data_IF_644574059371
#
_entry.id   IF_644574059371
#
_cell.length_a   1.000
_cell.length_b   1.000
_cell.length_c   1.000
_cell.angle_alpha   90.00
_cell.angle_beta   90.00
_cell.angle_gamma   90.00
#
_symmetry.space_group_name_H-M   'P 1'
#
loop_
_entity.id
_entity.type
_entity.pdbx_description
1 polymer ?
#
# COMPACT_ATOMS: atom_id res chain seq x y z
N UNK A 1 3.42 0.19 -15.22
CA UNK A 1 4.08 0.75 -15.84
C UNK A 1 5.01 1.59 -15.98
N UNK A 2 6.43 2.33 -16.55
CA UNK A 2 7.69 2.61 -15.49
C UNK A 2 7.82 3.59 -16.68
N UNK A 3 8.77 4.34 -15.92
CA UNK A 3 9.15 5.95 -16.86
C UNK A 3 10.32 5.50 -16.54
N UNK A 4 10.88 5.63 -18.24
CA UNK A 4 12.02 5.40 -18.62
C UNK A 4 13.09 6.46 -19.13
N UNK A 5 14.49 6.68 -18.09
CA UNK A 5 14.85 7.33 -18.91
C UNK A 5 16.28 7.19 -19.51
N UNK A 6 16.58 7.12 -20.93
CA UNK A 6 17.61 6.73 -21.50
C UNK A 6 18.38 7.68 -21.82
N UNK A 7 19.73 7.76 -21.04
CA UNK A 7 20.95 8.33 -21.31
C UNK A 7 22.29 7.37 -21.97
N UNK A 8 21.90 7.37 -23.60
CA UNK A 8 22.98 6.76 -23.99
C UNK A 8 24.69 6.89 -23.86
N UNK A 9 24.87 7.84 -23.25
CA UNK A 9 26.43 8.61 -23.25
C UNK A 9 26.83 8.28 -21.85
N UNK A 10 26.55 7.72 -21.17
CA UNK A 10 26.45 7.60 -19.56
C UNK A 10 26.44 5.62 -19.08
N UNK A 11 27.25 5.13 -19.97
CA UNK A 11 27.28 3.48 -20.01
C UNK A 11 28.52 3.44 -19.06
N UNK A 12 29.14 3.93 -19.39
CA UNK A 12 30.85 3.67 -19.24
C UNK A 12 30.94 4.31 -17.93
N UNK A 13 30.19 4.40 -16.71
CA UNK A 13 30.01 5.68 -15.31
C UNK A 13 30.92 4.59 -14.76
N UNK A 14 31.32 5.40 -13.77
CA UNK A 14 32.38 5.12 -12.28
C UNK A 14 31.37 6.03 -10.73
N UNK A 15 32.48 5.50 -9.88
CA UNK A 15 31.92 6.08 -8.66
C UNK A 15 30.75 5.92 -8.85
N UNK A 16 29.94 4.63 -8.91
CA UNK A 16 28.37 4.62 -8.97
C UNK A 16 28.22 4.81 -7.42
N UNK A 17 26.86 4.88 -6.80
CA UNK A 17 26.36 5.16 -5.49
C UNK A 17 24.71 4.90 -6.04
N UNK A 18 23.83 4.00 -4.65
CA UNK A 18 22.28 4.60 -4.85
C UNK A 18 22.15 4.71 -3.38
N UNK A 19 21.12 5.04 -2.79
CA UNK A 19 20.97 5.13 -1.41
C UNK A 19 19.37 5.39 -1.66
N UNK A 20 18.53 4.58 -0.61
CA UNK A 20 17.35 5.31 0.05
C UNK A 20 17.55 6.15 1.02
N UNK A 21 17.50 7.32 1.42
CA UNK A 21 17.92 8.00 2.50
C UNK A 21 16.33 7.59 3.27
N UNK A 22 15.51 6.56 4.14
CA UNK A 22 14.71 6.65 4.91
C UNK A 22 14.25 7.39 5.85
N UNK A 23 14.74 8.06 6.68
CA UNK A 23 14.46 9.50 7.23
C UNK A 23 13.97 10.65 6.13
N UNK A 24 14.32 10.74 5.35
CA UNK A 24 14.21 11.76 4.13
C UNK A 24 12.87 10.87 2.94
N UNK A 25 13.05 9.93 3.36
CA UNK A 25 12.10 9.25 2.32
C UNK A 25 12.66 9.60 0.50
N UNK A 26 13.89 9.65 0.16
CA UNK A 26 14.55 10.32 -0.88
C UNK A 26 15.51 9.04 -0.97
N UNK A 27 15.20 8.52 -2.79
CA UNK A 27 16.09 8.10 -3.43
C UNK A 27 17.42 8.63 -4.14
N UNK A 28 18.38 8.86 -4.04
CA UNK A 28 19.57 9.51 -4.99
C UNK A 28 20.53 8.53 -5.72
N UNK A 29 20.85 8.77 -6.76
CA UNK A 29 21.85 8.14 -7.37
C UNK A 29 22.79 8.91 -7.61
N UNK A 30 24.09 8.87 -7.63
CA UNK A 30 25.31 9.30 -8.08
C UNK A 30 26.31 8.58 -8.35
N UNK A 31 26.52 9.44 -9.76
CA UNK A 31 27.87 8.43 -10.52
C UNK A 31 28.54 9.67 -11.41
N UNK A 32 29.89 9.64 -12.04
CA UNK A 32 30.65 10.08 -12.82
C UNK A 32 30.39 9.79 -14.44
N UNK A 33 30.55 9.93 -15.36
CA UNK A 33 30.88 9.48 -16.88
C UNK A 33 31.06 10.75 -17.79
N UNK A 34 32.33 10.68 -18.44
CA UNK A 34 33.13 11.75 -18.93
C UNK A 34 33.36 13.04 -18.37
N UNK A 35 33.80 12.21 -16.72
CA UNK A 35 34.73 14.14 -16.26
C UNK A 35 33.32 14.51 -15.89
N UNK A 36 32.38 14.06 -15.66
CA UNK A 36 31.22 14.83 -15.64
C UNK A 36 30.17 14.34 -14.07
N UNK A 37 29.73 14.81 -13.13
CA UNK A 37 28.75 14.22 -11.84
C UNK A 37 27.96 14.17 -11.67
N UNK A 38 27.38 13.22 -11.64
CA UNK A 38 25.98 13.51 -12.24
C UNK A 38 25.29 12.83 -10.50
N UNK A 39 23.68 13.47 -10.66
CA UNK A 39 22.76 13.56 -9.75
C UNK A 39 21.80 13.50 -9.92
N UNK A 40 20.81 12.32 -9.53
CA UNK A 40 19.01 11.82 -9.28
C UNK A 40 18.46 11.81 -7.99
N UNK A 41 17.68 12.52 -7.80
CA UNK A 41 16.77 12.32 -6.53
C UNK A 41 15.29 12.03 -6.97
N UNK A 42 14.96 11.24 -6.12
CA UNK A 42 13.42 10.58 -6.61
C UNK A 42 12.85 10.59 -4.84
N UNK A 43 11.18 11.15 -5.43
CA UNK A 43 10.61 11.27 -3.69
C UNK A 43 9.16 11.15 -4.31
N UNK A 44 8.43 10.93 -3.55
CA UNK A 44 6.50 10.74 -3.47
C UNK A 44 5.98 11.90 -2.64
N UNK A 45 5.80 13.16 -3.42
CA UNK A 45 5.16 14.42 -2.58
C UNK A 45 3.96 14.07 -2.52
N UNK A 46 3.49 13.62 -1.04
CA UNK A 46 1.97 13.44 -0.26
C UNK A 46 1.45 14.61 -0.20
N UNK A 47 1.68 15.79 -0.06
CA UNK A 47 1.22 16.90 0.03
C UNK A 47 0.52 17.24 -1.95
N UNK A 48 1.33 17.39 -2.72
CA UNK A 48 1.26 17.98 -3.71
C UNK A 48 0.96 16.41 -4.93
N UNK A 49 0.76 15.48 -4.38
CA UNK A 49 0.20 14.09 -4.94
C UNK A 49 0.95 14.03 -6.04
N UNK A 50 2.22 14.29 -6.33
CA UNK A 50 3.27 13.73 -7.50
C UNK A 50 4.03 12.73 -6.96
N UNK A 51 5.31 12.13 -7.66
CA UNK A 51 5.85 11.95 -7.74
C UNK A 51 6.90 12.87 -8.48
N UNK A 52 8.35 12.90 -7.93
CA UNK A 52 9.19 14.41 -8.52
C UNK A 52 10.41 13.26 -8.45
N UNK A 53 11.48 13.33 -9.73
CA UNK A 53 12.31 12.94 -10.28
C UNK A 53 13.31 14.17 -10.79
N UNK A 54 14.08 14.50 -10.05
CA UNK A 54 15.36 15.56 -10.51
C UNK A 54 16.26 15.23 -10.64
N UNK A 55 16.74 15.69 -12.28
CA UNK A 55 18.12 15.13 -12.73
C UNK A 55 18.93 16.12 -12.76
N UNK A 56 20.70 16.20 -11.94
CA UNK A 56 21.00 18.03 -12.11
C UNK A 56 22.67 16.89 -12.59
N UNK A 57 23.74 18.11 -12.96
CA UNK A 57 24.94 17.69 -13.30
C UNK A 57 25.85 18.80 -12.85
N UNK A 58 27.16 18.77 -12.53
CA UNK A 58 28.17 19.83 -12.19
C UNK A 58 28.63 20.23 -12.71
N UNK A 59 28.07 20.19 -14.00
CA UNK A 59 28.57 20.74 -16.07
C UNK A 59 27.36 20.92 -16.26
N UNK A 60 27.23 22.52 -16.57
CA UNK A 60 25.98 22.64 -17.77
C UNK A 60 25.75 21.98 -19.09
N UNK A 61 24.89 21.82 -19.63
CA UNK A 61 24.59 20.99 -20.79
C UNK A 61 25.26 19.71 -20.76
N UNK A 62 24.87 18.80 -19.52
CA UNK A 62 25.61 17.66 -19.75
C UNK A 62 24.64 16.42 -20.17
N UNK A 63 23.52 16.39 -19.83
CA UNK A 63 22.14 16.00 -19.96
C UNK A 63 21.56 15.78 -21.71
N UNK A 64 21.81 14.73 -22.22
CA UNK A 64 21.12 14.47 -23.52
C UNK A 64 20.66 12.88 -23.74
N UNK A 65 19.37 12.99 -23.73
CA UNK A 65 18.61 11.26 -23.86
C UNK A 65 17.75 11.85 -24.48
N UNK A 66 16.29 10.64 -23.89
CA UNK A 66 15.04 10.69 -23.88
C UNK A 66 14.52 10.16 -22.87
N UNK A 67 12.83 10.72 -22.67
CA UNK A 67 12.19 10.08 -21.71
C UNK A 67 10.83 9.14 -22.29
N UNK A 68 10.92 8.23 -21.68
CA UNK A 68 9.34 7.52 -22.46
C UNK A 68 8.72 6.90 -21.09
N UNK A 69 7.26 7.03 -21.09
CA UNK A 69 6.37 7.05 -20.41
C UNK A 69 5.88 4.89 -20.89
N UNK A 70 6.58 3.49 -20.42
CA UNK A 70 5.98 2.49 -21.02
C UNK A 70 4.59 1.90 -19.99
N UNK A 71 3.89 1.81 -20.55
CA UNK A 71 2.59 1.46 -19.93
C UNK A 71 2.18 0.10 -19.67
N UNK A 72 1.85 -0.36 -18.68
CA UNK A 72 1.99 -1.79 -18.37
C UNK A 72 0.58 -2.62 -19.25
N UNK A 73 -0.48 -1.96 -19.35
CA UNK A 73 -1.52 -2.09 -20.36
C UNK A 73 -1.79 -1.88 -21.94
N UNK A 74 -0.44 -1.36 -22.41
CA UNK A 74 0.21 -1.22 -23.23
C UNK A 74 -1.25 -0.51 -24.32
N UNK A 75 -1.73 0.70 -23.61
CA UNK A 75 -2.49 1.94 -24.13
C UNK A 75 -1.87 2.74 -24.63
N UNK A 76 -2.19 3.67 -25.68
CA UNK A 76 -1.94 5.03 -26.55
C UNK A 76 -0.57 5.53 -25.42
N UNK A 77 0.35 6.05 -25.89
CA UNK A 77 1.26 6.96 -24.88
C UNK A 77 1.21 8.25 -26.07
N UNK A 78 1.18 9.21 -25.75
CA UNK A 78 0.83 10.52 -26.36
C UNK A 78 2.23 11.47 -25.54
N UNK A 79 2.82 12.09 -26.78
CA UNK A 79 3.98 13.01 -25.67
C UNK A 79 3.39 14.07 -27.00
N UNK A 80 3.31 15.53 -26.29
CA UNK A 80 2.91 16.63 -26.96
C UNK A 80 3.67 18.08 -25.93
N UNK A 81 4.26 18.81 -26.47
CA UNK A 81 5.35 19.93 -26.09
C UNK A 81 6.23 19.17 -24.92
N UNK A 82 6.23 19.48 -23.68
CA UNK A 82 7.30 18.81 -22.78
C UNK A 82 6.24 18.30 -21.78
N UNK A 83 5.21 17.53 -21.80
CA UNK A 83 4.28 15.86 -21.76
C UNK A 83 4.30 15.13 -22.06
N UNK A 84 4.40 13.80 -21.85
CA UNK A 84 3.86 12.36 -22.29
C UNK A 84 3.09 12.00 -21.18
N UNK A 85 1.57 11.50 -21.74
CA UNK A 85 0.53 11.54 -21.20
C UNK A 85 -0.44 9.82 -21.86
N UNK A 86 -0.76 9.09 -20.71
CA UNK A 86 -1.34 8.04 -20.99
C UNK A 86 -2.88 7.66 -20.23
N UNK A 87 -3.67 7.23 -21.16
CA UNK A 87 -5.21 7.11 -20.54
C UNK A 87 -6.08 6.00 -21.02
N UNK A 88 -6.50 5.39 -19.79
CA UNK A 88 -7.46 3.75 -20.96
C UNK A 88 -8.38 3.32 -19.88
N UNK A 89 -8.76 2.29 -20.25
CA UNK A 89 -9.80 1.76 -19.42
C UNK A 89 -9.67 0.24 -19.19
N UNK A 90 -9.30 -0.35 -18.15
CA UNK A 90 -9.43 -1.95 -17.64
C UNK A 90 -10.22 -2.59 -17.92
N UNK A 91 -10.13 -3.94 -18.17
CA UNK A 91 -11.24 -4.86 -18.71
C UNK A 91 -12.63 -4.67 -17.56
N UNK A 92 -12.27 -4.73 -16.08
CA UNK A 92 -13.31 -4.01 -14.96
C UNK A 92 -14.31 -2.66 -15.38
N UNK A 93 -13.77 -1.85 -16.37
CA UNK A 93 -13.92 -1.16 -16.55
C UNK A 93 -13.29 0.23 -15.96
N UNK A 94 -12.37 0.27 -15.22
CA UNK A 94 -12.08 1.09 -14.00
C UNK A 94 -11.39 1.73 -15.27
N UNK A 95 -10.96 3.32 -15.07
CA UNK A 95 -10.34 4.26 -15.80
C UNK A 95 -8.97 4.53 -15.27
N UNK A 96 -8.16 4.64 -16.04
CA UNK A 96 -7.00 5.68 -15.46
C UNK A 96 -6.72 6.11 -16.07
N UNK A 97 -5.26 6.96 -15.68
CA UNK A 97 -4.53 8.59 -16.48
C UNK A 97 -3.14 8.43 -15.85
N UNK A 98 -2.14 8.78 -16.75
CA UNK A 98 -0.91 8.75 -16.54
C UNK A 98 -0.72 10.52 -17.15
N UNK A 99 0.41 11.17 -15.97
CA UNK A 99 0.88 12.59 -17.25
C UNK A 99 2.58 12.44 -16.24
N UNK A 100 3.34 12.11 -17.05
CA UNK A 100 4.77 13.00 -16.94
C UNK A 100 5.05 14.56 -17.89
N UNK A 101 5.28 15.19 -17.00
CA UNK A 101 5.87 16.94 -16.92
C UNK A 101 7.17 16.38 -17.18
N UNK A 102 7.84 17.54 -18.38
CA UNK A 102 9.43 17.71 -17.84
C UNK A 102 9.87 19.08 -17.92
N UNK A 103 10.57 19.25 -17.10
CA UNK A 103 11.01 20.98 -17.31
C UNK A 103 12.55 20.62 -16.99
N UNK A 104 13.29 21.79 -17.52
CA UNK A 104 14.50 21.74 -18.19
C UNK A 104 14.99 22.93 -17.67
N UNK A 105 16.22 22.91 -17.13
CA UNK A 105 17.22 24.25 -17.30
C UNK A 105 17.98 24.08 -18.33
N UNK A 106 18.10 25.27 -18.80
CA UNK A 106 19.02 24.89 -20.31
C UNK A 106 18.66 24.12 -21.60
N UNK A 107 19.43 23.99 -22.40
CA UNK A 107 18.77 23.14 -23.40
C UNK A 107 17.95 23.00 -24.70
N UNK A 108 17.33 22.41 -24.95
CA UNK A 108 15.86 22.05 -25.55
C UNK A 108 15.37 20.22 -25.43
N UNK A 109 13.74 20.46 -25.55
CA UNK A 109 12.88 19.42 -25.28
C UNK A 109 12.33 19.47 -26.58
N UNK A 110 12.26 18.09 -27.40
CA UNK A 110 11.52 18.16 -28.69
C UNK A 110 10.81 16.74 -28.72
N UNK A 111 9.66 16.58 -28.46
CA UNK A 111 8.82 15.53 -29.16
C UNK A 111 9.07 14.22 -30.53
N UNK A 112 9.20 13.48 -30.03
CA UNK A 112 9.60 12.74 -31.44
C UNK A 112 8.84 10.92 -31.03
N UNK A 113 7.32 11.35 -31.67
CA UNK A 113 6.96 9.98 -31.60
C UNK A 113 6.21 10.49 -30.41
N UNK A 114 6.00 9.34 -29.22
CA UNK A 114 5.60 9.24 -27.79
C UNK A 114 6.69 9.48 -26.78
N UNK A 115 7.71 10.34 -27.66
CA UNK A 115 9.08 10.14 -26.36
C UNK A 115 8.75 11.80 -26.20
N UNK A 116 9.68 12.33 -25.46
CA UNK A 116 10.57 13.44 -25.36
C UNK A 116 11.93 13.40 -24.96
N UNK A 117 12.39 13.60 -26.46
CA UNK A 117 13.70 13.81 -26.62
C UNK A 117 14.22 15.18 -25.89
N UNK A 118 15.47 15.59 -25.08
CA UNK A 118 16.42 16.09 -24.54
C UNK A 118 17.67 16.31 -25.13
N UNK A 119 18.33 17.37 -25.34
CA UNK A 119 20.01 17.67 -25.66
C UNK A 119 19.95 19.22 -25.02
N UNK A 120 20.99 18.68 -24.55
CA UNK A 120 22.38 19.80 -23.76
C UNK A 120 21.32 20.42 -22.44
N UNK A 121 21.00 20.09 -21.72
CA UNK A 121 20.04 20.13 -20.68
C UNK A 121 21.11 20.81 -19.34
N UNK A 122 20.89 21.12 -18.50
CA UNK A 122 21.57 21.46 -17.13
C UNK A 122 21.13 20.45 -16.40
N UNK A 123 19.44 20.48 -16.13
CA UNK A 123 19.10 19.72 -15.52
C UNK A 123 17.73 19.23 -16.20
N UNK A 124 17.61 18.51 -15.87
CA UNK A 124 15.25 17.98 -15.53
C UNK A 124 14.96 17.71 -14.31
N UNK A 125 13.55 18.47 -14.52
CA UNK A 125 12.51 17.83 -13.16
C UNK A 125 11.25 16.90 -13.84
N UNK A 126 11.29 16.27 -13.29
CA UNK A 126 10.20 15.29 -14.01
C UNK A 126 8.60 15.32 -12.79
N UNK A 127 7.56 15.73 -13.17
CA UNK A 127 6.68 15.64 -12.06
C UNK A 127 5.55 14.84 -13.06
N UNK A 128 5.43 13.40 -11.91
CA UNK A 128 4.12 12.51 -12.08
C UNK A 128 3.53 12.52 -11.83
N UNK A 129 2.01 12.46 -12.36
CA UNK A 129 0.53 12.11 -11.85
C UNK A 129 0.24 11.15 -12.28
N UNK A 130 -0.46 10.36 -11.43
CA UNK A 130 -1.29 8.89 -12.12
C UNK A 130 -2.55 9.00 -10.89
N UNK A 131 -3.42 8.71 -11.88
CA UNK A 131 -4.96 8.60 -10.69
C UNK A 131 -5.68 7.86 -11.62
N UNK A 132 -6.97 7.25 -10.74
CA UNK A 132 -8.14 6.05 -11.28
C UNK A 132 -9.66 7.13 -11.29
N UNK A 133 -10.43 6.64 -11.32
CA UNK A 133 -12.01 6.92 -11.62
C UNK A 133 -12.68 5.83 -9.87
N UNK A 134 -11.27 5.18 -9.36
CA UNK A 134 -11.59 4.50 -8.14
C UNK A 134 -12.23 5.25 -7.00
N UNK A 135 -13.62 4.77 -6.16
CA UNK A 135 -13.88 5.43 -5.12
C UNK A 135 -14.68 4.57 -4.40
N UNK A 136 -14.56 4.59 -2.96
CA UNK A 136 -15.33 3.79 -2.01
C UNK A 136 -16.56 3.55 -1.78
N UNK A 137 -17.19 3.32 -2.89
CA UNK A 137 -18.88 3.40 -2.85
C UNK A 137 -19.33 2.10 -4.13
N UNK A 138 -19.68 1.24 -3.63
CA UNK A 138 -20.69 -0.14 -3.64
C UNK A 138 -21.69 -0.06 -4.80
N UNK A 139 -22.67 1.16 -4.19
CA UNK A 139 -23.34 1.45 -5.22
C UNK A 139 -23.33 2.28 -6.69
N UNK A 140 -22.00 2.60 -6.65
CA UNK A 140 -21.02 3.22 -8.12
C UNK A 140 -20.70 2.01 -8.74
N UNK A 141 -20.27 0.57 -8.26
CA UNK A 141 -19.48 -0.52 -7.93
C UNK A 141 -17.98 0.13 -8.09
N UNK A 142 -17.60 0.72 -7.06
CA UNK A 142 -16.15 1.59 -6.63
C UNK A 142 -15.98 2.32 -7.76
N UNK A 143 -16.41 3.03 -8.64
CA UNK A 143 -16.19 4.14 -10.01
C UNK A 143 -16.83 4.94 -10.13
N UNK A 144 -16.26 6.25 -9.68
CA UNK A 144 -16.87 7.70 -9.90
C UNK A 144 -17.69 7.78 -11.56
N UNK A 145 -17.03 6.71 -12.23
CA UNK A 145 -16.88 7.37 -14.23
C UNK A 145 -17.05 9.26 -14.16
N UNK A 146 -15.82 9.94 -13.41
CA UNK A 146 -15.40 10.91 -13.65
C UNK A 146 -14.13 10.23 -14.16
N UNK A 147 -13.47 11.45 -15.12
CA UNK A 147 -12.45 11.36 -15.98
C UNK A 147 -10.83 11.42 -15.51
N UNK A 148 -10.29 10.14 -14.94
CA UNK A 148 -8.99 10.32 -13.96
C UNK A 148 -8.43 11.22 -14.77
N UNK A 149 -7.91 11.71 -15.69
CA UNK A 149 -7.16 12.70 -16.23
C UNK A 149 -7.39 14.25 -15.73
N UNK A 150 -8.74 14.49 -15.58
CA UNK A 150 -9.03 15.96 -14.86
C UNK A 150 -8.08 16.25 -13.78
N UNK A 151 -8.17 15.34 -12.53
CA UNK A 151 -7.48 15.01 -11.51
C UNK A 151 -5.50 15.21 -11.78
N UNK A 152 -5.92 14.40 -12.23
CA UNK A 152 -4.31 14.00 -12.64
C UNK A 152 -3.54 15.58 -13.30
N UNK A 153 -4.00 15.85 -14.34
CA UNK A 153 -3.66 17.26 -14.72
C UNK A 153 -3.74 18.51 -13.62
N UNK A 154 -4.64 18.39 -13.16
CA UNK A 154 -4.49 19.83 -11.73
C UNK A 154 -3.52 19.18 -10.78
N UNK A 155 -2.93 18.07 -10.11
CA UNK A 155 -2.06 17.47 -9.08
C UNK A 155 -0.56 18.13 -10.00
N UNK A 156 -0.41 17.78 -11.23
CA UNK A 156 0.76 17.68 -12.08
C UNK A 156 0.61 19.28 -12.14
N UNK A 157 -0.06 19.85 -12.83
CA UNK A 157 -0.17 21.67 -12.59
C UNK A 157 0.32 22.52 -11.86
N UNK A 158 -0.30 22.04 -10.56
CA UNK A 158 -0.26 22.68 -9.34
C UNK A 158 1.25 22.63 -8.79
N UNK A 159 1.75 20.90 -8.91
CA UNK A 159 2.91 20.77 -8.43
C UNK A 159 4.27 21.83 -9.30
N UNK A 160 3.41 21.76 -10.96
CA UNK A 160 4.54 22.17 -11.78
C UNK A 160 4.71 23.97 -11.48
N UNK A 161 4.15 24.41 -11.08
CA UNK A 161 3.73 26.02 -10.61
C UNK A 161 5.55 26.05 -9.40
N UNK A 162 5.49 25.15 -8.56
CA UNK A 162 6.31 24.81 -7.50
C UNK A 162 8.15 24.68 -8.14
N UNK A 163 8.94 25.37 -7.21
CA UNK A 163 10.50 24.98 -7.71
C UNK A 163 10.71 23.60 -7.31
N UNK A 164 11.73 22.67 -8.18
CA UNK A 164 12.31 21.41 -7.06
C UNK A 164 12.12 21.93 -5.55
N UNK A 165 13.24 22.54 -4.84
CA UNK A 165 13.59 22.77 -3.86
C UNK A 165 12.37 22.90 -2.97
N UNK A 166 11.19 23.78 -3.40
CA UNK A 166 9.98 23.63 -2.56
C UNK A 166 9.38 22.74 -2.47
N UNK A 167 9.26 21.78 -3.23
CA UNK A 167 8.24 20.72 -3.72
C UNK A 167 9.20 19.17 -2.76
N UNK A 168 10.54 19.53 -2.45
CA UNK A 168 11.77 18.66 -1.76
C UNK A 168 11.15 19.50 -0.24
N UNK A 169 11.16 20.46 -0.20
CA UNK A 169 11.05 21.04 1.29
C UNK A 169 9.34 20.68 1.90
N UNK A 170 8.52 20.87 0.97
CA UNK A 170 7.69 20.58 1.12
C UNK A 170 7.10 19.00 1.63
N UNK A 171 7.93 18.05 0.63
CA UNK A 171 8.12 16.49 1.04
C UNK A 171 8.38 16.41 2.62
N UNK A 172 9.51 16.96 2.20
CA UNK A 172 10.57 16.44 3.74
C UNK A 172 9.72 16.46 5.24
N UNK A 173 9.05 18.55 5.19
CA UNK A 173 8.27 18.95 5.80
C UNK A 173 7.21 17.72 6.60
N UNK A 174 6.59 17.53 5.99
CA UNK A 174 5.06 16.03 5.75
C UNK A 174 6.23 14.85 6.24
N UNK A 175 6.86 14.17 5.44
CA UNK A 175 7.37 12.61 6.01
C UNK A 175 7.97 12.96 7.43
N UNK A 176 8.72 14.26 7.59
CA UNK A 176 9.34 13.89 8.70
C UNK A 176 8.48 14.52 9.89
N UNK A 177 7.16 15.31 9.95
CA UNK A 177 6.25 15.29 10.78
C UNK A 177 5.57 13.91 11.37
N UNK A 178 5.72 12.51 10.50
CA UNK A 178 5.04 11.11 10.84
C UNK A 178 6.89 10.73 11.48
N UNK A 179 7.91 10.71 10.76
CA UNK A 179 8.77 9.57 10.51
C UNK A 179 9.87 10.03 12.08
N UNK A 180 9.84 11.40 12.42
CA UNK A 180 10.92 11.42 13.70
C UNK A 180 9.79 11.53 14.76
N UNK A 181 8.65 10.88 15.19
CA UNK A 181 8.11 10.48 16.02
C UNK A 181 8.56 9.35 16.97
N UNK A 182 9.37 8.73 16.55
CA UNK A 182 9.88 7.42 17.37
C UNK A 182 11.50 7.94 16.67
N UNK A 183 12.65 7.77 17.50
CA UNK A 183 13.59 7.64 17.76
C UNK A 183 13.78 6.07 18.57
N UNK A 184 15.17 5.48 17.95
CA UNK A 184 15.51 3.95 18.70
C UNK A 184 16.85 3.85 18.57
N UNK A 185 17.90 4.00 19.60
CA UNK A 185 19.20 3.34 19.51
C UNK A 185 19.27 1.78 19.89
N UNK A 186 19.97 1.02 19.23
CA UNK A 186 20.11 -0.37 19.77
C UNK A 186 21.85 -0.24 19.85
N UNK A 187 22.06 0.57 19.86
CA UNK A 187 23.93 0.56 20.24
C UNK A 187 24.71 0.92 18.60
N UNK A 188 25.64 0.84 18.52
CA UNK A 188 26.67 1.11 17.59
C UNK A 188 27.54 0.29 17.16
N UNK A 189 26.81 0.43 15.37
CA UNK A 189 28.01 -0.27 14.14
C UNK A 189 28.84 -0.11 14.26
N UNK A 190 30.21 -1.07 13.85
CA UNK A 190 31.40 -1.49 13.85
C UNK A 190 31.72 -0.66 12.84
N UNK A 191 32.86 0.26 12.17
CA UNK A 191 33.50 0.97 10.92
C UNK A 191 33.55 0.19 10.05
N UNK A 192 33.82 -0.99 10.02
CA UNK A 192 33.94 -2.11 9.02
C UNK A 192 32.54 -2.84 8.44
N UNK A 193 31.49 -2.18 9.34
CA UNK A 193 30.09 -2.89 9.15
C UNK A 193 29.38 -1.50 8.55
N UNK A 194 29.63 -0.47 9.02
CA UNK A 194 29.02 1.01 8.51
C UNK A 194 29.69 1.15 7.06
N UNK A 195 30.85 0.69 7.02
CA UNK A 195 31.66 1.01 5.45
C UNK A 195 30.93 -0.18 4.18
N UNK A 196 30.24 -0.78 4.88
CA UNK A 196 29.43 -1.84 3.86
C UNK A 196 28.34 -1.65 3.14
N UNK A 197 27.97 -1.66 1.48
CA UNK A 197 26.62 -1.95 1.15
C UNK A 197 25.79 -2.57 2.52
N UNK A 198 24.04 -2.26 2.41
CA UNK A 198 23.37 -3.30 3.06
C UNK A 198 23.31 -4.44 3.00
N UNK A 199 23.08 -4.80 1.63
CA UNK A 199 23.29 -6.21 0.96
C UNK A 199 23.95 -7.33 2.17
N UNK A 200 25.49 -6.29 2.32
CA UNK A 200 26.77 -7.18 2.88
C UNK A 200 26.41 -6.97 3.87
N UNK A 201 25.71 -5.99 4.64
CA UNK A 201 25.60 -5.77 5.78
C UNK A 201 24.29 -7.10 6.31
N UNK A 202 23.16 -6.88 5.73
CA UNK A 202 22.01 -7.88 5.91
C UNK A 202 22.55 -9.26 5.86
N UNK A 203 23.98 -9.83 5.03
CA UNK A 203 24.09 -11.04 4.49
C UNK A 203 25.42 -11.80 6.12
N UNK A 204 25.82 -10.99 6.77
CA UNK A 204 27.10 -10.46 7.78
C UNK A 204 26.19 -10.45 8.79
N UNK A 205 25.06 -10.11 8.95
CA UNK A 205 24.08 -10.12 10.56
C UNK A 205 23.41 -11.42 11.25
N UNK A 206 23.51 -12.51 9.95
CA UNK A 206 23.11 -13.72 9.88
C UNK A 206 24.19 -14.08 11.55
N UNK A 207 25.19 -13.66 11.06
CA UNK A 207 26.29 -14.39 12.16
C UNK A 207 26.55 -13.32 13.55
N UNK A 208 26.73 -12.13 13.12
CA UNK A 208 27.25 -11.33 13.73
C UNK A 208 26.01 -9.87 14.19
N UNK A 209 25.50 -9.77 15.29
CA UNK A 209 24.31 -8.75 15.88
C UNK A 209 25.04 -7.26 14.96
N UNK A 210 24.45 -6.36 13.84
CA UNK A 210 24.68 -5.24 13.16
C UNK A 210 23.62 -4.12 13.95
N UNK A 211 23.99 -3.18 15.13
CA UNK A 211 23.16 -2.87 15.63
C UNK A 211 22.45 -1.44 14.53
N UNK A 212 23.24 -0.49 14.16
CA UNK A 212 22.52 0.29 13.10
C UNK A 212 21.81 -0.43 11.90
N UNK A 213 22.29 -1.81 11.74
CA UNK A 213 21.53 -2.69 11.06
C UNK A 213 19.99 -2.71 11.00
N UNK A 214 19.63 -2.95 12.59
CA UNK A 214 18.84 -3.71 13.29
C UNK A 214 17.82 -2.25 13.27
N UNK A 215 18.22 -1.57 13.91
CA UNK A 215 17.68 -0.17 13.64
C UNK A 215 17.30 0.34 12.39
N UNK A 216 17.62 0.91 11.90
CA UNK A 216 17.66 0.85 10.31
C UNK A 216 16.42 -0.29 9.70
N UNK A 217 16.39 -1.58 9.91
CA UNK A 217 15.64 -2.42 9.86
C UNK A 217 14.11 -1.72 10.46
N UNK A 218 13.72 -1.92 11.40
CA UNK A 218 12.90 -1.36 12.70
C UNK A 218 12.17 0.08 11.77
N UNK A 219 13.32 1.15 11.63
CA UNK A 219 12.62 2.44 10.91
C UNK A 219 12.19 2.14 9.50
N UNK A 220 12.42 0.95 8.83
CA UNK A 220 12.34 0.38 7.34
C UNK A 220 10.59 -0.05 7.85
N UNK A 221 10.35 -0.57 8.59
CA UNK A 221 9.04 -1.07 8.60
C UNK A 221 8.20 0.66 8.99
N UNK A 222 8.65 1.38 9.58
CA UNK A 222 8.30 2.60 9.91
C UNK A 222 7.68 3.45 8.64
N UNK A 223 9.28 3.46 7.78
CA UNK A 223 8.75 4.31 6.52
C UNK A 223 8.09 3.46 5.32
N UNK A 224 7.74 2.32 4.87
CA UNK A 224 7.26 1.72 4.75
C UNK A 224 5.59 1.82 4.48
N UNK A 225 5.01 1.77 5.82
CA UNK A 225 3.34 2.48 6.43
C UNK A 225 3.55 3.75 6.08
N UNK A 226 4.59 4.96 6.35
CA UNK A 226 4.40 6.26 5.85
C UNK A 226 4.05 6.30 4.42
N UNK A 227 4.93 5.33 3.55
CA UNK A 227 4.80 5.79 2.27
C UNK A 227 3.81 5.15 1.63
N UNK A 228 3.10 4.06 2.19
CA UNK A 228 1.81 2.96 1.80
C UNK A 228 0.32 3.26 2.23
N UNK A 229 0.50 3.68 3.32
CA UNK A 229 -0.60 3.72 4.24
C UNK A 229 -1.45 4.87 4.15
N UNK A 230 -1.17 6.18 3.38
CA UNK A 230 -1.78 7.11 3.51
C UNK A 230 -2.97 8.09 2.10
N UNK A 231 -2.39 6.89 1.35
CA UNK A 231 -3.38 7.33 0.42
C UNK A 231 -5.04 7.02 0.40
N UNK A 232 -5.62 6.61 -0.55
CA UNK A 232 -6.87 6.36 -0.60
C UNK A 232 -7.30 4.55 -0.11
N UNK A 233 -6.19 3.64 -0.14
CA UNK A 233 -6.39 2.51 -0.08
C UNK A 233 -5.06 1.55 1.05
N UNK A 234 -5.63 0.86 1.70
CA UNK A 234 -4.47 0.62 2.23
C UNK A 234 -3.45 -0.11 1.49
N UNK A 235 -2.55 -0.54 2.61
CA UNK A 235 -1.10 -1.58 1.82
C UNK A 235 -1.71 -3.12 1.94
N UNK A 236 -1.34 -3.53 1.10
CA UNK A 236 -1.90 -5.43 0.38
C UNK A 236 -0.77 -5.97 0.65
N UNK A 237 -0.44 -7.49 0.06
CA UNK A 237 0.25 -7.79 0.40
C UNK A 237 2.24 -7.60 -0.04
N UNK A 238 1.54 -6.45 -0.99
CA UNK A 238 3.30 -5.78 -1.17
C UNK A 238 3.19 -4.14 -1.09
N UNK A 239 2.45 -4.08 -0.39
CA UNK A 239 2.51 -2.31 -0.19
C UNK A 239 1.81 -1.64 -1.15
N UNK A 240 2.42 -1.16 -1.69
CA UNK A 240 2.03 -0.62 -3.36
C UNK A 240 2.76 -0.25 -4.24
N UNK A 241 3.87 -1.27 -4.22
CA UNK A 241 4.90 -2.26 -5.06
C UNK A 241 5.07 -3.01 -5.62
N UNK A 242 4.65 -2.81 -6.99
CA UNK A 242 4.09 -4.26 -8.08
C UNK A 242 4.54 -3.92 -9.59
N UNK A 243 5.06 -4.48 -9.88
CA UNK A 243 5.46 -4.44 -11.63
C UNK A 243 4.66 -5.47 -12.42
N UNK A 244 3.96 -6.22 -11.82
CA UNK A 244 3.34 -7.68 -12.65
C UNK A 244 1.92 -7.26 -12.32
N UNK A 245 1.22 -7.69 -13.71
CA UNK A 245 -0.38 -7.53 -13.66
C UNK A 245 -1.03 -8.85 -13.53
N UNK A 246 -0.14 -9.87 -13.19
CA UNK A 246 -0.51 -10.96 -12.45
C UNK A 246 0.79 -11.57 -11.01
N UNK A 247 0.46 -10.49 -10.14
CA UNK A 247 1.46 -10.53 -8.94
C UNK A 247 0.93 -12.65 -8.06
N UNK A 248 1.66 -12.81 -7.30
CA UNK A 248 1.68 -13.53 -6.44
C UNK A 248 0.23 -13.14 -5.82
N UNK A 249 -0.39 -14.27 -5.36
CA UNK A 249 -2.12 -13.97 -4.69
C UNK A 249 -2.79 -12.94 -4.91
N UNK A 250 -2.67 -12.11 -6.67
CA UNK A 250 -3.09 -11.23 -7.02
C UNK A 250 -2.56 -9.58 -6.45
N UNK A 251 -1.74 -9.79 -5.04
CA UNK A 251 -1.25 -8.52 -4.22
C UNK A 251 -2.24 -8.00 -3.72
N UNK A 252 -3.54 -8.95 -3.35
CA UNK A 252 -4.55 -8.86 -2.48
C UNK A 252 -4.37 -8.39 -1.31
N UNK A 253 -5.70 -8.06 -0.24
CA UNK A 253 -6.18 -8.10 0.83
C UNK A 253 -6.22 -9.71 1.44
N UNK A 254 -5.07 -10.22 1.84
CA UNK A 254 -5.15 -11.76 2.71
C UNK A 254 -5.23 -11.16 3.95
N UNK A 255 -6.20 -11.57 4.77
CA UNK A 255 -6.54 -11.21 6.00
C UNK A 255 -6.66 -12.34 7.03
N UNK A 256 -6.57 -13.49 6.88
CA UNK A 256 -6.01 -14.56 7.73
C UNK A 256 -4.74 -14.43 8.46
N UNK A 257 -3.96 -13.76 8.09
CA UNK A 257 -2.85 -12.89 9.21
C UNK A 257 -2.18 -11.67 8.26
N UNK A 258 -2.19 -12.01 7.06
CA UNK A 258 -0.83 -10.86 6.20
C UNK A 258 -1.36 -9.15 6.41
N UNK A 259 -2.62 -9.13 6.02
CA UNK A 259 -3.07 -7.34 6.21
C UNK A 259 -3.33 -7.28 7.58
N UNK A 260 -3.49 -8.10 8.65
CA UNK A 260 -3.08 -7.85 10.47
C UNK A 260 -2.27 -7.33 10.62
N UNK A 261 -0.82 -8.17 10.09
CA UNK A 261 0.92 -8.12 10.04
C UNK A 261 0.93 -7.28 9.31
N UNK A 262 0.40 -6.60 8.38
CA UNK A 262 0.89 -4.92 7.54
C UNK A 262 0.93 -3.78 8.62
N UNK A 263 -0.66 -4.04 9.83
CA UNK A 263 -1.22 -3.18 10.51
C UNK A 263 -0.34 -3.15 11.94
N UNK A 264 0.05 -4.52 12.33
CA UNK A 264 0.38 -4.44 13.83
C UNK A 264 1.51 -3.21 14.59
N UNK A 265 2.41 -2.79 13.34
CA UNK A 265 3.20 -1.83 14.11
C UNK A 265 2.57 -0.10 14.35
N UNK A 266 1.53 -0.35 13.68
CA UNK A 266 0.98 1.39 13.24
C UNK A 266 0.62 2.31 14.51
N UNK A 267 -0.21 1.31 15.53
CA UNK A 267 -0.66 2.29 16.92
C UNK A 267 1.31 2.31 17.35
N UNK A 268 1.67 1.22 18.15
CA UNK A 268 2.86 1.09 18.80
C UNK A 268 3.83 2.05 18.19
N UNK A 269 3.90 1.79 17.00
CA UNK A 269 5.20 2.68 15.73
C UNK A 269 4.53 4.32 15.93
N UNK A 270 3.61 4.93 16.64
CA UNK A 270 3.31 6.21 16.64
C UNK A 270 3.03 6.97 15.08
N UNK A 271 2.08 6.02 14.68
CA UNK A 271 1.96 6.08 13.22
C UNK A 271 0.13 6.09 13.23
N UNK A 272 -0.73 6.12 13.59
CA UNK A 272 -2.15 5.96 13.89
C UNK A 272 -3.12 6.49 12.69
N UNK A 273 -2.62 7.72 12.10
CA UNK A 273 -3.82 8.23 10.75
C UNK A 273 -2.68 7.33 10.08
N UNK A 274 -2.47 6.35 9.65
CA UNK A 274 -2.21 5.40 9.00
C UNK A 274 -2.52 4.64 8.84
N UNK A 275 -3.27 3.79 10.18
CA UNK A 275 -4.65 2.97 9.97
C UNK A 275 -6.05 3.26 9.80
N UNK A 276 -6.05 4.40 9.40
CA UNK A 276 -7.34 4.93 8.66
C UNK A 276 -7.60 4.30 7.68
N UNK A 277 -6.84 4.70 6.24
CA UNK A 277 -7.21 3.68 5.18
C UNK A 277 -7.60 2.32 4.90
N UNK A 278 -7.17 1.21 6.48
CA UNK A 278 -7.58 -0.08 6.69
C UNK A 278 -8.83 0.14 6.98
N UNK A 279 -9.61 0.89 7.51
CA UNK A 279 -11.05 1.10 8.15
C UNK A 279 -11.99 1.50 7.27
N UNK A 280 -11.27 2.42 6.04
CA UNK A 280 -12.04 3.00 5.10
C UNK A 280 -12.19 1.87 3.92
N UNK A 281 -11.34 1.14 3.91
CA UNK A 281 -11.11 -0.33 2.96
C UNK A 281 -12.60 -0.92 3.79
N UNK A 282 -12.41 -1.53 4.85
CA UNK A 282 -13.16 -2.19 5.13
C UNK A 282 -14.65 -1.94 5.24
N UNK A 283 -14.88 -0.48 5.73
CA UNK A 283 -16.27 -0.18 5.92
C UNK A 283 -16.84 0.72 4.46
N UNK A 284 -16.07 0.20 3.51
CA UNK A 284 -16.42 0.42 1.86
C UNK A 284 -17.15 -1.15 1.29
N UNK A 285 -16.65 -2.11 2.09
CA UNK A 285 -16.98 -3.33 1.41
C UNK A 285 -18.34 -3.68 2.30
N UNK A 286 -18.74 -3.40 3.30
CA UNK A 286 -19.66 -3.96 4.33
C UNK A 286 -20.92 -4.02 3.99
N UNK A 287 -21.19 -3.20 2.53
CA UNK A 287 -22.61 -3.13 1.93
C UNK A 287 -22.79 -4.70 0.82
N UNK A 288 -21.49 -5.01 0.15
CA UNK A 288 -21.30 -6.57 -0.53
C UNK A 288 -21.43 -7.78 0.53
N UNK A 289 -20.48 -7.22 1.67
CA UNK A 289 -20.79 -8.45 2.56
C UNK A 289 -21.73 -8.51 3.31
N UNK A 290 -22.88 -7.81 3.42
CA UNK A 290 -23.84 -7.65 4.48
C UNK A 290 -24.83 -8.68 3.31
N UNK A 291 -24.94 -8.37 1.78
CA UNK A 291 -25.49 -8.82 0.97
C UNK A 291 -25.30 -10.61 0.97
N UNK A 292 -24.00 -10.95 1.10
CA UNK A 292 -23.56 -12.19 1.48
C UNK A 292 -23.96 -13.17 2.55
N UNK A 293 -24.05 -12.72 3.32
CA UNK A 293 -23.96 -13.29 5.05
C UNK A 293 -25.45 -13.49 4.62
N UNK A 294 -26.16 -12.53 4.39
CA UNK A 294 -27.91 -13.15 4.17
C UNK A 294 -28.30 -13.78 2.92
N UNK A 295 -27.50 -14.48 2.22
CA UNK A 295 -27.66 -14.95 1.39
C UNK A 295 -26.98 -16.18 0.59
N UNK A 296 -26.00 -16.44 1.63
CA UNK A 296 -24.59 -17.53 1.77
C UNK A 296 -25.74 -18.81 1.88
N UNK A 297 -25.18 -19.92 1.55
CA UNK A 297 -25.79 -21.25 1.52
C UNK A 297 -24.59 -21.53 2.78
N UNK A 298 -23.64 -21.41 2.87
CA UNK A 298 -22.05 -21.46 2.96
C UNK A 298 -22.27 -20.33 4.93
N UNK A 299 -23.28 -19.90 4.97
CA UNK A 299 -23.25 -19.24 6.27
C UNK A 299 -24.43 -19.55 6.94
N UNK A 300 -24.93 -20.52 6.67
CA UNK A 300 -25.88 -20.85 7.62
C UNK A 300 -25.96 -20.82 9.40
N UNK A 301 -27.13 -20.18 9.74
CA UNK A 301 -26.79 -20.32 11.26
C UNK A 301 -26.69 -21.96 11.71
N UNK A 302 -26.25 -21.97 12.93
CA UNK A 302 -26.54 -23.51 13.26
C UNK A 302 -27.92 -24.53 13.31
N UNK A 303 -29.07 -23.56 13.35
CA UNK A 303 -30.57 -24.01 12.85
C UNK A 303 -30.87 -24.08 11.03
N UNK A 304 -29.61 -24.00 10.43
CA UNK A 304 -30.38 -23.95 8.87
C UNK A 304 -31.00 -23.03 8.51
N UNK A 305 -30.44 -21.49 8.91
CA UNK A 305 -31.34 -20.16 8.16
C UNK A 305 -30.32 -19.58 7.67
N UNK A 306 -30.49 -18.83 6.99
CA UNK A 306 -29.64 -17.28 6.57
C UNK A 306 -29.84 -16.53 7.74
N UNK A 307 -28.66 -15.43 8.13
CA UNK A 307 -28.58 -14.78 8.93
C UNK A 307 -29.45 -13.43 8.65
N UNK A 308 -29.72 -13.20 9.74
CA UNK A 308 -31.00 -11.84 9.69
C UNK A 308 -30.05 -10.67 10.01
N UNK A 309 -28.97 -10.62 10.56
CA UNK A 309 -28.27 -9.30 11.23
C UNK A 309 -26.91 -9.75 10.94
N UNK A 310 -26.01 -8.65 11.52
CA UNK A 310 -24.69 -9.27 11.35
C UNK A 310 -23.81 -8.76 9.53
N UNK A 311 -22.24 -9.37 10.03
CA UNK A 311 -21.57 -9.11 8.67
C UNK A 311 -20.75 -9.89 8.97
N UNK A 312 -20.60 -11.28 7.80
CA UNK A 312 -18.90 -11.98 7.80
C UNK A 312 -18.05 -11.42 6.89
N UNK A 313 -16.76 -11.81 7.25
CA UNK A 313 -15.77 -11.38 5.61
C UNK A 313 -15.43 -12.30 5.01
N UNK A 314 -14.47 -12.32 4.54
CA UNK A 314 -13.76 -13.73 3.39
C UNK A 314 -12.60 -13.24 3.92
N UNK A 315 -11.43 -14.49 3.67
CA UNK A 315 -10.40 -14.73 3.95
C UNK A 315 -9.68 -13.72 3.10
N UNK A 316 -9.85 -13.55 2.13
CA UNK A 316 -9.36 -12.80 0.51
C UNK A 316 -10.28 -11.93 -0.08
N UNK A 317 -9.51 -10.58 0.11
CA UNK A 317 -10.66 -9.73 -0.57
C UNK A 317 -9.78 -8.66 -1.60
N UNK A 318 -10.37 -7.71 -2.46
CA UNK A 318 -10.09 -6.75 -2.83
C UNK A 318 -10.70 -5.21 -2.82
N UNK A 319 -10.01 -4.87 -3.38
CA UNK A 319 -10.77 -3.03 -3.48
C UNK A 319 -11.90 -3.05 -3.65
N UNK A 320 -13.00 -4.14 -4.83
CA UNK A 320 -14.19 -4.47 -4.78
C UNK A 320 -15.08 -4.67 -3.69
N UNK A 321 -14.62 -5.27 -3.07
CA UNK A 321 -14.88 -5.83 -1.89
C UNK A 321 -15.49 -7.66 -1.75
N UNK A 322 -14.61 -7.95 -2.78
CA UNK A 322 -14.38 -9.69 -2.50
C UNK A 322 -15.78 -10.17 -3.34
N UNK A 323 -16.40 -9.82 -4.25
CA UNK A 323 -17.78 -10.57 -5.12
C UNK A 323 -17.57 -11.55 -5.48
N UNK A 324 -16.76 -12.24 -5.23
CA UNK A 324 -16.67 -13.31 -5.91
C UNK A 324 -15.58 -14.65 -5.07
N UNK A 325 -16.36 -15.20 -4.27
CA UNK A 325 -16.14 -16.13 -3.33
C UNK A 325 -15.11 -17.04 -3.80
N UNK A 326 -13.87 -17.40 -3.81
CA UNK A 326 -12.72 -18.02 -3.76
C UNK A 326 -12.83 -19.44 -5.25
N UNK A 327 -11.98 -19.39 -5.83
CA UNK A 327 -11.63 -20.67 -6.59
C UNK A 327 -10.12 -20.89 -6.72
N UNK A 328 -9.29 -20.89 -5.38
CA UNK A 328 -7.94 -21.81 -6.02
C UNK A 328 -7.67 -22.84 -5.14
N UNK A 329 -8.69 -23.49 -4.18
CA UNK A 329 -7.91 -25.12 -3.59
C UNK A 329 -9.43 -25.55 -2.93
N UNK A 330 -10.73 -25.16 -3.50
CA UNK A 330 -11.55 -26.33 -3.53
C UNK A 330 -11.84 -26.51 -1.98
N UNK A 331 -11.43 -26.18 -0.90
CA UNK A 331 -11.70 -26.53 0.69
C UNK A 331 -11.52 -25.13 1.56
N UNK A 332 -11.46 -24.64 1.34
CA UNK A 332 -11.10 -23.55 2.51
C UNK A 332 -11.77 -22.08 1.87
N UNK A 333 -12.38 -21.61 1.37
CA UNK A 333 -12.86 -20.78 0.98
C UNK A 333 -13.87 -19.58 1.82
N UNK A 334 -14.00 -20.01 3.11
CA UNK A 334 -14.94 -18.93 4.14
C UNK A 334 -14.03 -18.97 5.47
N UNK A 335 -13.42 -18.21 5.56
CA UNK A 335 -12.71 -17.88 7.24
C UNK A 335 -13.34 -16.37 7.41
N UNK A 336 -14.71 -17.06 8.23
CA UNK A 336 -15.74 -16.14 8.85
C UNK A 336 -14.92 -15.33 10.11
N UNK A 337 -14.21 -15.71 10.41
CA UNK A 337 -13.51 -14.95 11.94
C UNK A 337 -12.75 -14.00 11.33
N UNK A 338 -12.17 -13.66 9.65
CA UNK A 338 -12.08 -12.34 9.50
C UNK A 338 -12.38 -10.84 10.07
N UNK A 339 -13.81 -10.62 10.19
CA UNK A 339 -14.38 -9.72 10.53
C UNK A 339 -14.39 -9.39 11.45
N UNK A 340 -14.04 -10.59 13.10
CA UNK A 340 -13.52 -10.46 14.28
C UNK A 340 -12.56 -10.30 14.27
N UNK A 341 -11.42 -10.71 13.74
CA UNK A 341 -10.10 -9.96 13.64
C UNK A 341 -9.67 -8.77 13.31
N UNK A 342 -10.44 -8.42 12.18
CA UNK A 342 -10.44 -7.02 11.95
C UNK A 342 -10.86 -6.36 13.03
N UNK A 343 -11.68 -6.11 13.80
CA UNK A 343 -12.59 -5.51 15.31
C UNK A 343 -11.33 -5.64 15.87
N UNK A 344 -10.31 -6.13 16.10
CA UNK A 344 -9.03 -5.85 17.08
C UNK A 344 -8.68 -5.07 16.59
N UNK A 345 -8.40 -4.32 15.39
CA UNK A 345 -7.95 -2.83 14.52
C UNK A 345 -8.79 -1.86 14.84
N UNK A 346 -9.67 -2.36 14.74
CA UNK A 346 -11.22 -1.16 15.31
C UNK A 346 -11.17 -0.78 16.56
N UNK A 347 -11.03 -1.55 17.52
CA UNK A 347 -10.43 -1.51 18.98
C UNK A 347 -8.83 -0.77 19.31
N UNK A 348 -8.27 -1.65 18.86
CA UNK A 348 -6.88 -1.25 19.08
C UNK A 348 -6.52 0.39 18.45
N UNK A 349 -7.05 0.93 17.80
CA UNK A 349 -7.36 2.58 17.61
C UNK A 349 -7.65 3.31 18.25
N UNK A 350 -8.85 3.01 19.01
CA UNK A 350 -9.71 3.47 20.33
C UNK A 350 -8.43 3.39 21.35
N UNK A 351 -8.57 2.45 22.16
CA UNK A 351 -7.67 1.59 23.31
C UNK A 351 -6.17 2.82 22.83
N UNK A 352 -5.73 3.05 21.88
CA UNK A 352 -4.04 3.40 21.79
C UNK A 352 -4.61 5.28 21.72
N UNK A 353 -5.26 5.63 20.71
CA UNK A 353 -6.05 6.75 20.80
C UNK A 353 -6.89 7.46 21.88
N UNK A 354 -7.59 7.11 22.66
CA UNK A 354 -9.04 7.31 23.58
C UNK A 354 -10.19 8.05 22.80
N UNK A 355 -10.23 8.54 21.18
CA UNK A 355 -11.11 9.10 20.75
C UNK A 355 -12.02 8.38 20.86
N UNK A 356 -13.19 9.28 21.60
CA UNK A 356 -14.54 8.58 21.94
C UNK A 356 -15.74 9.13 20.67
N UNK A 357 -15.45 9.98 19.74
CA UNK A 357 -16.15 9.98 18.69
C UNK A 357 -15.30 8.96 17.84
N UNK A 358 -14.11 8.66 16.79
CA UNK A 358 -13.92 7.34 16.19
C UNK A 358 -14.63 6.55 17.14
N UNK A 359 -14.46 6.33 18.38
CA UNK A 359 -15.43 4.75 19.21
C UNK A 359 -16.53 4.87 18.57
N UNK A 360 -17.38 5.71 18.56
CA UNK A 360 -18.69 6.08 18.55
C UNK A 360 -19.63 5.70 17.07
N UNK A 361 -18.64 6.40 16.68
CA UNK A 361 -19.22 6.31 15.04
C UNK A 361 -18.37 6.15 14.11
N UNK A 362 -17.47 5.27 14.54
CA UNK A 362 -16.66 3.95 13.51
C UNK A 362 -16.40 2.77 14.02
N UNK A 363 -15.71 2.41 15.43
CA UNK A 363 -15.47 1.39 15.82
C UNK A 363 -16.64 0.42 16.13
N UNK A 364 -17.20 1.42 17.19
CA UNK A 364 -18.31 0.40 18.42
C UNK A 364 -19.48 -0.35 16.84
N UNK A 365 -20.21 0.54 16.09
CA UNK A 365 -21.01 0.10 15.11
C UNK A 365 -20.27 -1.10 14.58
N UNK A 366 -19.64 -0.82 13.80
CA UNK A 366 -18.90 -2.08 13.08
C UNK A 366 -18.93 -3.47 14.77
N UNK A 367 -17.71 -3.06 15.43
CA UNK A 367 -17.74 -4.20 16.67
C UNK A 367 -19.00 -5.17 17.02
N UNK A 368 -20.08 -4.09 17.21
CA UNK A 368 -21.13 -4.35 17.25
C UNK A 368 -22.00 -5.12 16.35
N UNK A 369 -22.01 -4.83 15.00
CA UNK A 369 -22.34 -5.91 14.10
C UNK A 369 -22.12 -6.91 13.60
N UNK A 370 -20.29 -7.50 14.06
CA UNK A 370 -19.89 -8.44 14.18
C UNK A 370 -20.37 -9.47 14.98
N UNK A 371 -20.29 -8.70 16.20
CA UNK A 371 -21.37 -9.61 17.61
C UNK A 371 -22.49 -10.27 16.96
N UNK A 372 -22.72 -9.02 16.50
CA UNK A 372 -24.51 -9.78 16.00
C UNK A 372 -24.57 -10.86 14.90
N UNK A 373 -23.68 -11.00 14.17
CA UNK A 373 -23.53 -11.94 13.28
C UNK A 373 -22.87 -13.34 14.07
N UNK A 374 -21.83 -13.29 15.01
CA UNK A 374 -21.87 -14.24 16.02
C UNK A 374 -22.52 -14.65 17.02
N UNK A 375 -23.31 -13.64 17.58
CA UNK A 375 -24.73 -14.06 18.28
C UNK A 375 -25.29 -15.22 17.40
N UNK A 376 -26.14 -15.47 16.18
CA UNK A 376 -26.62 -15.92 15.42
C UNK A 376 -25.95 -16.71 15.06
N UNK A 377 -24.62 -17.34 14.71
CA UNK A 377 -23.66 -18.05 14.44
C UNK A 377 -22.60 -19.24 15.54
N UNK A 378 -22.79 -18.70 16.46
CA UNK A 378 -21.83 -19.69 17.56
C UNK A 378 -23.30 -20.71 17.84
N UNK A 379 -22.39 -21.97 17.99
CA UNK A 379 -23.31 -23.37 18.67
C UNK A 379 -23.09 -23.80 19.78
N UNK A 380 -24.05 -24.25 20.53
CA UNK A 380 -24.38 -25.04 21.67
C UNK A 380 -23.88 -25.96 22.22
N UNK A 381 -22.51 -26.98 22.45
CA UNK A 381 -21.72 -28.20 22.62
C UNK A 381 -23.13 -28.22 23.14
N UNK A 382 -23.65 -29.73 22.50
CA UNK A 382 -24.26 -30.86 23.55
C UNK A 382 -23.54 -32.46 23.29
N UNK A 383 -22.71 -32.48 23.09
CA UNK A 383 -21.89 -33.66 23.13
C UNK A 383 -20.69 -33.25 23.74
N UNK A 384 -19.93 -34.25 24.65
CA UNK A 384 -18.55 -34.16 25.36
C UNK A 384 -18.40 -34.12 26.99
N UNK A 385 -17.79 -33.31 27.23
CA UNK A 385 -17.14 -33.74 29.20
C UNK A 385 -18.56 -32.94 29.56
N UNK A 386 -18.92 -33.03 30.76
CA UNK A 386 -19.96 -31.78 31.66
C UNK A 386 -19.06 -30.77 31.30
N UNK A 387 -17.65 -30.37 31.05
CA UNK A 387 -17.32 -29.13 31.39
C UNK A 387 -17.55 -28.23 29.64
N UNK A 388 -17.71 -28.96 28.56
CA UNK A 388 -17.88 -28.55 27.67
C UNK A 388 -19.70 -28.40 27.06
N UNK A 389 -20.18 -28.97 27.97
CA UNK A 389 -22.01 -29.01 27.83
C UNK A 389 -22.52 -27.74 28.15
N UNK A 390 -23.05 -27.18 27.42
CA UNK A 390 -23.70 -25.42 27.42
C UNK A 390 -22.82 -24.61 27.00
N UNK A 391 -21.39 -24.66 26.65
CA UNK A 391 -20.76 -24.21 26.22
C UNK A 391 -21.12 -23.55 24.74
N UNK A 392 -20.49 -22.11 24.05
CA UNK A 392 -20.79 -21.79 22.94
C UNK A 392 -19.44 -21.93 21.90
N UNK A 393 -19.57 -22.71 21.04
CA UNK A 393 -18.10 -22.86 20.03
C UNK A 393 -18.71 -22.28 18.56
N UNK A 394 -17.30 -21.30 18.45
CA UNK A 394 -17.34 -21.38 16.62
C UNK A 394 -17.40 -22.55 16.06
N UNK A 395 -18.64 -22.90 15.40
CA UNK A 395 -18.66 -24.26 14.47
C UNK A 395 -17.90 -23.70 13.05
N UNK A 396 -17.43 -25.52 12.36
CA UNK A 396 -17.22 -25.54 11.22
C UNK A 396 -15.55 -23.94 10.88
N UNK A 397 -15.01 -24.61 12.29
CA UNK A 397 -13.29 -23.27 12.15
C UNK A 397 -12.54 -24.28 11.16
N UNK A 398 -11.28 -23.76 10.32
CA UNK A 398 -10.49 -24.15 9.96
C UNK A 398 -8.94 -23.36 10.67
N UNK A 399 -8.37 -23.92 10.55
CA UNK A 399 -6.72 -23.51 11.49
C UNK A 399 -6.22 -23.68 10.30
N UNK A 400 -6.13 -22.33 9.75
CA UNK A 400 -5.08 -21.60 8.55
C UNK A 400 -3.46 -22.00 8.70
N UNK A 401 -3.11 -23.29 7.43
CA UNK A 401 -3.76 -22.94 6.49
C UNK A 401 -3.73 -25.05 6.15
N UNK A 402 -4.42 -25.37 7.27
CA UNK A 402 -3.85 -27.09 7.27
C UNK A 402 -5.12 -27.84 8.51
N UNK A 403 -5.21 -29.23 8.29
CA UNK A 403 -6.32 -29.76 9.21
C UNK A 403 -7.17 -29.58 8.78
N UNK A 404 -8.43 -31.00 8.90
CA UNK A 404 -10.04 -30.80 9.39
C UNK A 404 -10.73 -29.29 9.21
N UNK A 405 -12.02 -29.10 8.81
CA UNK A 405 -12.92 -28.39 9.25
C UNK A 405 -13.07 -28.99 10.92
N UNK A 406 -13.62 -27.86 11.75
CA UNK A 406 -14.12 -28.51 12.79
C UNK A 406 -14.86 -27.47 13.99
N UNK A 407 -15.50 -28.09 14.73
CA UNK A 407 -15.85 -26.82 15.57
C UNK A 407 -15.28 -26.81 16.91
N UNK A 408 -14.62 -25.18 17.19
CA UNK A 408 -14.29 -24.85 18.67
C UNK A 408 -12.79 -25.04 18.22
N UNK A 409 -12.25 -24.75 16.71
CA UNK A 409 -10.76 -24.50 16.01
C UNK A 409 -10.26 -23.38 17.20
N UNK A 410 -9.48 -23.43 17.76
CA UNK A 410 -8.82 -22.38 18.90
C UNK A 410 -8.46 -21.33 17.89
N UNK A 411 -8.00 -21.39 16.66
CA UNK A 411 -7.82 -20.05 15.94
C UNK A 411 -9.14 -18.88 15.50
N UNK A 412 -10.15 -19.56 15.58
CA UNK A 412 -11.34 -18.78 15.56
C UNK A 412 -11.96 -18.47 16.76
N UNK A 413 -11.86 -19.51 17.56
CA UNK A 413 -12.72 -19.44 19.19
C UNK A 413 -11.97 -18.42 19.76
N UNK A 414 -10.18 -17.68 19.66
CA UNK A 414 -9.80 -17.00 20.76
C UNK A 414 -10.12 -15.58 19.71
N UNK A 415 -10.09 -15.31 18.58
CA UNK A 415 -10.10 -14.90 17.89
C UNK A 415 -12.12 -13.56 18.02
N UNK A 416 -12.68 -14.85 18.17
CA UNK A 416 -14.40 -14.44 18.60
C UNK A 416 -14.33 -14.22 19.93
N UNK A 417 -13.76 -14.97 20.85
CA UNK A 417 -13.84 -14.72 22.23
C UNK A 417 -13.36 -13.31 22.44
N UNK A 418 -12.10 -12.45 22.14
CA UNK A 418 -11.18 -11.01 21.84
C UNK A 418 -13.08 -10.43 21.43
N UNK A 419 -13.56 -10.48 20.63
CA UNK A 419 -14.38 -9.32 20.01
C UNK A 419 -15.36 -8.89 20.87
N UNK A 420 -15.92 -10.10 21.77
CA UNK A 420 -17.35 -9.85 22.80
C UNK A 420 -16.45 -9.43 24.37
#
# INVERSE_FOLDING_TARGET
GNIVVDLPDHKDNTHYKRALDIGDALSTVQYEAHGVQYKREYFVNHVSQVLVGHLSADKGKSYTGRIELQDSHKVAVHAEGNTISADGKLANGLRFAWKVLVQNSGGSLKVNGAVIEFNGCDSLTLIVGAGTDYVFDDSKKYKSGEDPAVHVNDFVSKAAAKSYENLKTEHLSDFHGLFNRVDVDFGQSSAQQTALPTIKRKNAAANKFDPDFEEMFYQFGRYLMISASRGSLPTNLQGLWNDNNSPPWHADYHANINVQMNYWPTETSNLAECHLPLFNLIRSQLNPWRRQTRTSDKLLTPDGKHSSKGVAGVGQHNIYGGQGLFNMDGNNDYDKTVTAWYGQHFWEHYAFGLDKTYLKDVAYPYLKEVCEFWDEHLKTVTKGTKEQLGKLVVPHGWSPEHGPEEDGCSYSQEIVWDLY
#
